data_IF_112284613241
#
_entry.id   IF_112284613241
#
_cell.length_a   1.000
_cell.length_b   1.000
_cell.length_c   1.000
_cell.angle_alpha   90.00
_cell.angle_beta   90.00
_cell.angle_gamma   90.00
#
_symmetry.space_group_name_H-M   'P 1'
#
loop_
_entity.id
_entity.type
_entity.pdbx_description
1 polymer ?
#
# COMPACT_ATOMS: atom_id res chain seq x y z
N UNK A 1 2.83 31.98 9.92
CA UNK A 1 2.85 30.54 8.76
C UNK A 1 1.50 31.22 8.61
N UNK A 2 1.47 30.44 7.00
CA UNK A 2 -0.22 31.02 6.26
C UNK A 2 -0.86 29.40 6.85
N UNK A 3 -1.90 30.00 7.43
CA UNK A 3 -3.00 29.12 7.43
C UNK A 3 -3.57 28.13 6.55
N UNK A 4 -3.36 26.49 6.83
CA UNK A 4 -3.90 25.47 5.87
C UNK A 4 -5.00 25.85 5.43
N UNK A 5 -5.56 26.37 3.50
CA UNK A 5 -7.17 26.28 3.09
C UNK A 5 -6.94 25.34 2.55
N UNK A 6 -8.04 25.04 2.02
CA UNK A 6 -8.51 23.72 1.05
C UNK A 6 -7.99 24.86 -0.59
N UNK A 7 -7.80 25.98 -0.76
CA UNK A 7 -7.24 26.27 -2.14
C UNK A 7 -6.01 26.30 -1.86
N UNK A 8 -5.46 26.50 -0.92
CA UNK A 8 -3.80 26.83 -0.32
C UNK A 8 -3.25 25.36 -0.69
N UNK A 9 -3.93 24.08 -0.12
CA UNK A 9 -3.43 22.93 -0.76
C UNK A 9 -4.16 22.36 -2.10
N UNK A 10 -4.77 23.03 -2.62
CA UNK A 10 -4.98 22.95 -4.36
C UNK A 10 -3.94 23.68 -5.22
N UNK A 11 -3.70 24.86 -4.84
CA UNK A 11 -2.65 25.29 -5.13
C UNK A 11 -0.87 24.42 -5.06
N UNK A 12 -0.91 24.29 -3.89
CA UNK A 12 -0.09 23.41 -3.70
C UNK A 12 0.20 22.30 -4.22
N UNK A 13 -0.93 21.53 -4.88
CA UNK A 13 -0.40 19.90 -5.48
C UNK A 13 -0.14 19.84 -6.79
N UNK A 14 0.78 19.01 -6.80
CA UNK A 14 1.52 18.90 -8.30
C UNK A 14 0.57 19.08 -9.45
N UNK A 15 0.58 20.31 -10.22
CA UNK A 15 0.57 20.29 -11.65
C UNK A 15 0.60 19.19 -12.58
N UNK A 16 1.30 18.26 -12.03
CA UNK A 16 1.30 17.47 -13.18
C UNK A 16 1.78 15.86 -12.33
N UNK A 17 1.21 14.69 -12.21
CA UNK A 17 1.13 13.91 -11.39
C UNK A 17 0.08 13.92 -10.48
N UNK A 18 0.57 12.97 -9.29
CA UNK A 18 0.06 12.85 -8.05
C UNK A 18 -1.82 13.34 -8.17
N UNK A 19 -2.68 12.19 -9.40
CA UNK A 19 -4.04 12.46 -9.82
C UNK A 19 -4.42 14.14 -9.76
N UNK A 20 -3.27 14.56 -10.15
CA UNK A 20 -3.77 15.83 -10.53
C UNK A 20 -4.67 16.54 -11.45
N UNK A 21 -5.28 15.55 -12.35
CA UNK A 21 -6.57 15.63 -13.39
C UNK A 21 -7.78 15.16 -12.20
N UNK A 22 -7.93 14.80 -10.78
CA UNK A 22 -8.68 14.25 -10.04
C UNK A 22 -9.25 15.76 -9.35
N UNK A 23 -10.64 15.95 -9.20
CA UNK A 23 -11.51 16.90 -8.19
C UNK A 23 -11.83 16.36 -7.00
N UNK A 24 -11.23 16.34 -6.16
CA UNK A 24 -11.31 16.34 -4.89
C UNK A 24 -11.66 17.75 -3.50
N UNK A 25 -12.60 17.03 -2.66
CA UNK A 25 -12.73 18.40 -1.52
C UNK A 25 -11.36 17.72 -0.65
N UNK A 26 -10.50 18.57 -0.56
CA UNK A 26 -9.46 19.06 0.15
C UNK A 26 -9.79 19.47 1.65
N UNK A 27 -9.92 18.92 3.09
CA UNK A 27 -9.86 19.53 4.65
C UNK A 27 -8.44 19.88 4.52
N UNK A 28 -8.76 21.21 5.01
CA UNK A 28 -7.63 22.24 5.56
C UNK A 28 -6.75 21.44 7.04
N UNK A 29 -7.21 20.70 7.59
CA UNK A 29 -7.01 19.73 8.95
C UNK A 29 -7.16 18.71 8.62
N UNK A 30 -5.99 17.65 9.04
CA UNK A 30 -5.85 16.40 8.98
C UNK A 30 -6.82 15.71 10.18
N UNK A 31 -7.48 14.55 9.71
CA UNK A 31 -8.63 13.98 10.27
C UNK A 31 -8.18 14.02 11.89
N UNK A 32 -8.75 13.70 12.68
CA UNK A 32 -8.41 13.54 14.49
C UNK A 32 -8.78 12.06 14.73
N UNK A 33 -7.67 11.50 15.44
CA UNK A 33 -7.67 10.19 15.69
C UNK A 33 -7.88 10.41 17.28
N UNK A 34 -8.55 9.53 17.98
CA UNK A 34 -8.80 8.99 19.15
C UNK A 34 -7.17 8.41 19.48
N UNK A 35 -6.41 8.48 21.29
CA UNK A 35 -5.55 7.95 21.18
C UNK A 35 -5.64 5.86 21.66
N UNK A 36 -7.13 6.09 21.95
CA UNK A 36 -7.61 4.61 21.61
C UNK A 36 -7.26 4.15 19.87
N UNK A 37 -7.99 4.66 19.23
CA UNK A 37 -7.56 4.56 17.56
C UNK A 37 -5.98 4.43 17.21
N UNK A 38 -5.92 4.97 17.49
CA UNK A 38 -4.17 4.99 17.11
C UNK A 38 -3.64 3.71 17.71
N UNK A 39 -3.47 3.17 19.25
CA UNK A 39 -3.51 1.91 19.33
C UNK A 39 -3.58 0.66 18.55
N UNK A 40 -4.88 0.88 17.90
CA UNK A 40 -5.18 0.01 17.67
C UNK A 40 -4.58 -0.26 16.21
N UNK A 41 -4.83 0.75 15.51
CA UNK A 41 -3.56 0.92 14.35
C UNK A 41 -2.35 0.80 14.35
N UNK A 42 -1.69 1.13 15.01
CA UNK A 42 -0.23 0.49 15.98
C UNK A 42 0.05 -1.07 15.45
N UNK A 43 -1.18 -1.74 16.52
CA UNK A 43 -1.26 -2.83 16.43
C UNK A 43 -1.86 -3.86 15.03
N UNK A 44 -2.35 -2.67 13.82
CA UNK A 44 -3.27 -3.57 13.02
C UNK A 44 -1.75 -4.49 12.13
N UNK A 45 -0.77 -3.77 11.71
CA UNK A 45 0.18 -4.62 10.60
C UNK A 45 0.55 -5.55 11.21
N UNK A 46 0.53 -6.20 12.82
CA UNK A 46 1.22 -7.13 13.18
C UNK A 46 -0.10 -8.48 13.22
N UNK A 47 -1.46 -7.59 13.29
CA UNK A 47 -2.76 -8.46 13.32
C UNK A 47 -2.84 -9.04 11.88
N UNK A 48 -2.82 -8.20 10.70
CA UNK A 48 -2.79 -8.94 9.22
C UNK A 48 -1.75 -9.91 9.11
N UNK A 49 -0.77 -9.86 9.80
CA UNK A 49 0.48 -10.31 9.22
C UNK A 49 -0.01 -11.60 9.64
N UNK A 50 -0.41 -11.78 11.03
CA UNK A 50 -1.09 -13.68 11.07
C UNK A 50 -2.13 -13.64 10.38
N UNK A 51 -3.00 -13.02 10.16
CA UNK A 51 -4.07 -13.58 9.79
C UNK A 51 -3.60 -13.97 7.92
N UNK A 52 -2.78 -13.41 7.37
CA UNK A 52 -2.73 -14.19 6.11
C UNK A 52 -1.44 -15.08 6.40
N UNK A 53 -0.60 -15.32 7.42
CA UNK A 53 0.13 -16.40 7.42
C UNK A 53 -0.92 -17.62 7.94
N UNK A 54 -2.32 -16.98 8.61
CA UNK A 54 -2.95 -18.51 8.83
C UNK A 54 -3.50 -18.59 7.26
N UNK A 55 -3.68 -17.67 6.63
CA UNK A 55 -4.97 -17.97 5.50
C UNK A 55 -3.99 -19.01 4.78
N UNK A 56 -2.50 -18.30 4.09
CA UNK A 56 -1.39 -19.11 3.38
C UNK A 56 -1.47 -20.32 3.64
N UNK A 57 -1.40 -20.82 5.45
CA UNK A 57 -1.25 -22.33 5.73
C UNK A 57 -2.66 -23.06 5.46
N UNK A 58 -3.92 -22.85 5.42
CA UNK A 58 -4.97 -22.90 5.40
C UNK A 58 -5.21 -23.61 4.10
N UNK A 59 -4.91 -22.77 3.04
CA UNK A 59 -4.72 -22.93 1.49
C UNK A 59 -3.82 -24.12 1.34
N UNK A 60 -2.64 -24.44 1.68
CA UNK A 60 -1.03 -24.63 1.45
C UNK A 60 -1.80 -26.10 2.32
N UNK A 61 -2.25 -26.52 2.98
CA UNK A 61 -2.95 -27.56 4.05
C UNK A 61 -4.14 -28.15 2.56
N UNK A 62 -4.77 -27.39 2.57
CA UNK A 62 -5.98 -27.86 1.41
C UNK A 62 -5.44 -28.09 0.26
N UNK A 63 -4.42 -27.83 -0.56
CA UNK A 63 -3.90 -28.04 -1.66
C UNK A 63 -3.23 -29.16 -1.48
N UNK A 64 -2.81 -29.65 -0.17
CA UNK A 64 -2.34 -30.94 0.04
C UNK A 64 -3.69 -32.00 0.39
N UNK A 65 -4.26 -31.80 0.32
CA UNK A 65 -5.36 -32.89 0.58
C UNK A 65 -6.03 -32.83 2.37
N UNK A 66 -4.90 -32.09 3.15
CA UNK A 66 -5.03 -32.14 4.31
C UNK A 66 -6.19 -31.39 4.89
N UNK A 67 -7.37 -30.33 4.36
CA UNK A 67 -7.94 -29.69 4.64
C UNK A 67 -9.11 -29.63 3.06
N UNK A 68 -10.27 -29.77 3.43
CA UNK A 68 -11.64 -29.88 2.44
C UNK A 68 -10.83 -28.45 1.06
N UNK A 69 -10.80 -29.55 -0.14
CA UNK A 69 -11.17 -29.03 -1.28
C UNK A 69 -11.52 -27.85 -1.34
N UNK A 70 -12.36 -27.37 -1.21
CA UNK A 70 -13.36 -25.93 -1.69
C UNK A 70 -12.56 -24.95 -1.29
N UNK A 71 -11.37 -25.07 -0.24
CA UNK A 71 -10.87 -23.73 0.00
C UNK A 71 -9.71 -23.48 -0.99
N UNK A 72 -8.96 -24.04 -1.50
CA UNK A 72 -8.18 -24.15 -2.25
C UNK A 72 -9.16 -23.98 -3.58
N UNK A 73 -10.00 -24.86 -3.84
CA UNK A 73 -10.90 -24.37 -5.03
C UNK A 73 -11.29 -22.90 -5.23
N UNK A 74 -11.91 -22.21 -4.44
CA UNK A 74 -12.00 -20.86 -4.05
C UNK A 74 -11.58 -20.12 -4.58
N UNK A 75 -9.97 -19.96 -3.76
CA UNK A 75 -8.83 -18.82 -4.22
C UNK A 75 -8.25 -18.92 -5.47
N UNK A 76 -8.18 -20.48 -6.11
CA UNK A 76 -7.95 -20.78 -7.30
C UNK A 76 -8.78 -20.37 -8.76
N UNK A 77 -10.10 -20.00 -8.04
CA UNK A 77 -11.10 -20.17 -9.13
C UNK A 77 -10.75 -18.85 -9.97
N UNK A 78 -10.92 -18.71 -11.28
CA UNK A 78 -10.63 -17.92 -12.36
C UNK A 78 -8.92 -17.60 -12.42
N UNK A 79 -8.06 -18.40 -12.03
CA UNK A 79 -6.49 -17.77 -11.94
C UNK A 79 -6.10 -18.88 -13.23
N UNK A 80 -5.15 -17.92 -13.93
CA UNK A 80 -4.29 -18.79 -14.77
C UNK A 80 -3.14 -20.18 -14.53
N UNK A 81 -3.79 -21.08 -14.55
CA UNK A 81 -2.69 -22.16 -14.80
C UNK A 81 -0.95 -21.96 -14.14
N UNK A 82 -0.48 -20.95 -15.13
CA UNK A 82 0.67 -20.66 -14.87
C UNK A 82 0.71 -19.98 -13.56
N UNK A 83 0.32 -19.02 -13.10
CA UNK A 83 0.30 -18.08 -12.04
C UNK A 83 0.11 -19.17 -10.49
N UNK A 84 -1.11 -20.37 -10.88
CA UNK A 84 -1.39 -21.56 -9.86
C UNK A 84 -0.02 -22.01 -9.55
N UNK A 85 1.07 -22.45 -10.58
CA UNK A 85 2.03 -23.27 -10.59
C UNK A 85 3.61 -22.56 -9.61
N UNK A 86 2.95 -21.21 -10.23
CA UNK A 86 4.16 -20.30 -9.35
C UNK A 86 3.82 -19.86 -7.85
N UNK A 87 2.69 -19.58 -7.49
CA UNK A 87 2.13 -19.56 -6.28
C UNK A 87 2.27 -20.58 -5.52
N UNK A 88 2.09 -21.93 -6.07
CA UNK A 88 2.83 -23.10 -5.11
C UNK A 88 4.02 -23.62 -5.45
N UNK A 89 4.84 -22.91 -5.83
CA UNK A 89 6.63 -22.96 -6.02
C UNK A 89 7.13 -23.16 -4.46
N UNK A 90 8.13 -24.02 -4.58
CA UNK A 90 9.11 -23.54 -3.37
C UNK A 90 9.23 -22.34 -3.33
N UNK A 91 9.56 -21.89 -4.11
CA UNK A 91 10.36 -20.29 -3.80
C UNK A 91 9.67 -19.13 -3.61
N UNK A 92 8.08 -18.90 -3.57
CA UNK A 92 7.50 -18.27 -2.87
C UNK A 92 6.57 -18.44 -1.56
N UNK A 93 7.15 -19.67 -1.49
CA UNK A 93 6.03 -20.50 -0.26
C UNK A 93 6.22 -19.87 1.19
N UNK A 94 5.65 -18.92 2.00
CA UNK A 94 5.62 -18.31 2.96
C UNK A 94 5.71 -16.87 3.18
N UNK A 95 5.78 -16.89 1.77
CA UNK A 95 5.68 -15.17 1.47
C UNK A 95 4.50 -14.07 1.79
N UNK A 96 4.78 -13.31 2.40
CA UNK A 96 3.11 -12.75 2.71
C UNK A 96 3.85 -11.52 1.61
N UNK A 97 2.25 -10.50 1.77
CA UNK A 97 2.51 -9.22 0.67
C UNK A 97 2.98 -8.03 1.78
N UNK A 98 4.27 -7.43 1.79
CA UNK A 98 4.97 -6.54 2.84
C UNK A 98 4.27 -5.38 2.23
N UNK A 99 3.22 -4.98 1.80
CA UNK A 99 2.47 -3.83 1.73
C UNK A 99 1.13 -4.18 1.83
N UNK A 100 0.54 -3.66 2.55
CA UNK A 100 -1.06 -4.26 2.88
C UNK A 100 -2.14 -2.96 2.95
N UNK A 101 -3.27 -2.77 2.54
CA UNK A 101 -4.07 -1.48 2.59
C UNK A 101 -5.38 -2.48 2.42
N UNK A 102 -5.58 -1.91 3.83
CA UNK A 102 -7.09 -2.25 4.59
C UNK A 102 -7.56 -0.82 4.28
N UNK A 103 -8.93 -1.33 3.95
CA UNK A 103 -10.21 -0.34 4.39
C UNK A 103 -10.84 -0.35 5.71
N UNK A 104 -10.61 1.34 5.88
CA UNK A 104 -11.21 0.74 7.89
C UNK A 104 -12.35 1.46 7.89
N UNK A 105 -13.53 0.88 8.38
CA UNK A 105 -14.82 1.69 8.89
C UNK A 105 -14.47 1.99 10.06
N UNK A 106 -14.79 3.25 11.05
CA UNK A 106 -15.22 3.76 11.81
C UNK A 106 -16.70 3.38 12.43
N UNK A 107 -16.37 2.82 13.74
CA UNK A 107 -17.91 2.19 13.98
C UNK A 107 -17.98 3.05 15.46
N UNK A 108 -19.65 3.06 15.88
CA UNK A 108 -19.96 4.44 16.85
C UNK A 108 -18.77 3.93 18.37
N UNK A 109 -18.77 3.11 18.09
CA UNK A 109 -18.11 2.84 19.90
C UNK A 109 -15.97 2.71 19.31
N UNK A 110 -15.73 2.93 18.94
CA UNK A 110 -14.31 3.68 18.44
C UNK A 110 -13.74 2.38 18.13
N UNK A 111 -14.82 1.45 17.84
CA UNK A 111 -14.05 -0.13 17.00
C UNK A 111 -13.99 0.32 15.30
N UNK A 112 -12.95 -0.91 15.07
CA UNK A 112 -12.72 -0.73 13.56
C UNK A 112 -13.22 -1.89 12.47
N UNK A 113 -13.64 -1.54 11.66
CA UNK A 113 -14.08 -2.68 11.15
C UNK A 113 -13.03 -2.88 9.65
N UNK A 114 -12.54 -3.30 9.39
CA UNK A 114 -11.81 -4.14 7.90
C UNK A 114 -13.10 -4.32 6.68
N UNK A 115 -13.26 -3.77 6.06
CA UNK A 115 -14.16 -3.78 4.78
C UNK A 115 -13.28 -4.18 3.14
N UNK A 116 -12.21 -4.49 3.40
CA UNK A 116 -11.26 -4.60 2.21
C UNK A 116 -9.61 -4.68 2.87
N UNK A 117 -9.40 -5.83 2.09
CA UNK A 117 -7.72 -5.62 2.16
C UNK A 117 -7.13 -5.89 1.00
N UNK A 118 -6.34 -4.87 0.51
CA UNK A 118 -5.57 -4.84 -0.27
C UNK A 118 -3.83 -5.02 -0.69
N UNK A 119 -3.24 -5.62 -0.98
CA UNK A 119 -2.11 -6.11 -1.52
C UNK A 119 -1.34 -4.99 -2.20
N UNK A 120 -1.64 -3.98 -2.85
CA UNK A 120 -1.61 -3.08 -3.85
C UNK A 120 -0.32 -2.25 -3.25
N UNK A 121 0.68 -1.15 -3.31
CA UNK A 121 0.98 -0.12 -2.68
C UNK A 121 0.35 1.38 -3.87
N UNK A 122 -0.94 1.46 -4.36
CA UNK A 122 -2.09 2.33 -4.51
C UNK A 122 -2.36 3.18 -3.36
N UNK A 123 -2.06 4.63 -3.74
CA UNK A 123 -1.99 5.41 -2.45
C UNK A 123 -1.14 5.98 -1.70
N UNK A 124 -0.01 5.24 -1.55
CA UNK A 124 1.71 5.59 -1.11
C UNK A 124 1.91 7.09 -1.26
N UNK A 125 2.25 7.34 -2.54
CA UNK A 125 2.49 8.65 -2.95
C UNK A 125 1.84 9.75 -3.04
N UNK A 126 0.62 9.68 -2.92
CA UNK A 126 -0.74 10.44 -2.73
C UNK A 126 -0.58 10.92 -1.13
N UNK A 127 -0.78 9.75 -0.05
CA UNK A 127 -0.47 9.68 1.52
C UNK A 127 0.55 10.53 1.64
N UNK A 128 1.75 10.08 1.34
CA UNK A 128 3.25 10.68 1.68
C UNK A 128 2.91 12.04 1.29
N UNK A 129 2.37 12.71 0.21
CA UNK A 129 2.19 13.89 0.03
C UNK A 129 1.72 15.26 0.79
N UNK A 130 0.35 14.35 1.15
CA UNK A 130 -0.45 14.53 2.44
C UNK A 130 0.13 15.15 3.62
N UNK A 131 1.10 13.48 4.05
CA UNK A 131 1.77 14.07 5.01
C UNK A 131 2.82 15.05 5.50
N UNK A 132 3.47 15.57 4.17
CA UNK A 132 4.70 16.41 4.24
C UNK A 132 4.07 17.74 4.25
N UNK A 133 2.83 18.23 3.46
CA UNK A 133 1.60 19.29 3.55
C UNK A 133 1.51 19.28 5.34
N UNK A 134 0.60 18.21 5.81
CA UNK A 134 0.00 18.92 6.67
C UNK A 134 0.91 18.88 7.92
N UNK A 135 2.40 18.21 7.92
CA UNK A 135 3.13 18.26 8.95
C UNK A 135 3.83 19.56 9.01
N UNK A 136 3.35 20.68 8.05
CA UNK A 136 4.21 21.99 8.24
C UNK A 136 3.46 22.89 8.96
N UNK A 137 2.15 22.44 9.04
CA UNK A 137 1.53 23.42 10.27
C UNK A 137 0.89 22.55 11.56
N UNK A 138 0.54 21.04 11.36
CA UNK A 138 0.01 20.43 12.31
C UNK A 138 1.15 19.41 12.91
N UNK A 139 2.50 19.28 13.23
CA UNK A 139 3.56 18.54 14.32
C UNK A 139 2.70 17.14 14.46
N UNK A 140 1.88 16.98 14.93
CA UNK A 140 1.19 15.85 15.79
C UNK A 140 0.76 14.95 14.54
N UNK A 141 0.79 15.41 13.09
CA UNK A 141 0.15 14.53 12.03
C UNK A 141 1.45 13.08 12.45
N UNK A 142 0.74 12.04 12.10
CA UNK A 142 1.28 10.71 12.70
C UNK A 142 2.20 10.01 11.42
N UNK A 143 3.47 9.70 12.20
CA UNK A 143 4.85 9.63 11.29
C UNK A 143 5.60 10.90 10.62
N UNK A 144 4.70 11.96 10.89
CA UNK A 144 5.25 13.40 10.39
C UNK A 144 5.32 13.46 8.77
N UNK A 145 6.13 14.39 7.99
CA UNK A 145 5.77 14.18 6.84
C UNK A 145 6.62 13.15 6.32
N UNK A 146 7.89 12.48 6.97
CA UNK A 146 8.18 11.10 6.24
C UNK A 146 7.91 10.29 6.57
N UNK A 147 6.88 9.78 6.74
CA UNK A 147 6.52 8.41 7.71
C UNK A 147 6.49 7.40 7.09
N UNK A 148 5.67 8.04 6.04
CA UNK A 148 5.03 7.03 4.38
C UNK A 148 5.83 6.64 4.04
N UNK A 149 6.64 7.58 3.46
CA UNK A 149 7.76 7.85 2.84
C UNK A 149 9.04 6.42 2.67
N UNK A 150 9.36 6.73 4.61
CA UNK A 150 10.31 6.03 5.40
C UNK A 150 9.61 4.72 5.74
N UNK A 151 8.56 4.48 5.84
CA UNK A 151 7.82 3.07 6.07
C UNK A 151 8.14 2.44 4.39
N UNK A 152 7.87 2.64 3.79
CA UNK A 152 7.78 2.63 2.72
C UNK A 152 9.20 1.83 2.15
N UNK A 153 9.94 2.70 2.06
CA UNK A 153 11.53 2.33 1.90
C UNK A 153 12.25 1.30 2.34
N UNK A 154 11.84 1.59 3.64
CA UNK A 154 12.10 0.52 5.06
C UNK A 154 11.72 -1.52 4.75
N UNK A 155 11.12 -1.14 3.94
CA UNK A 155 10.62 -3.10 3.61
C UNK A 155 11.66 -3.37 2.64
N UNK A 156 12.19 -2.75 1.81
CA UNK A 156 13.49 -3.24 1.17
C UNK A 156 14.77 -3.06 1.38
N UNK A 157 15.92 -3.76 1.01
CA UNK A 157 17.16 -3.62 2.03
C UNK A 157 17.62 -2.51 1.14
N UNK A 158 18.30 -1.99 2.11
CA UNK A 158 19.57 -0.86 2.15
C UNK A 158 20.46 -0.98 1.29
N UNK A 159 20.26 -0.07 -0.03
CA UNK A 159 21.39 0.04 -1.28
C UNK A 159 21.02 -0.95 -2.36
N UNK A 160 19.62 -1.64 -2.43
CA UNK A 160 18.93 -3.09 -3.52
C UNK A 160 18.44 -1.54 -4.36
N UNK A 161 18.22 -1.70 -5.43
CA UNK A 161 17.40 -1.15 -6.28
C UNK A 161 16.01 -2.11 -6.42
N UNK A 162 15.44 -0.97 -6.99
CA UNK A 162 13.83 -1.19 -6.82
C UNK A 162 13.09 -0.68 -7.81
N UNK A 163 12.39 -1.55 -8.62
CA UNK A 163 12.10 -1.70 -9.61
C UNK A 163 10.14 -1.52 -9.28
N UNK A 164 9.32 -0.41 -9.67
CA UNK A 164 7.58 -0.80 -8.92
C UNK A 164 7.31 -0.81 -10.46
N UNK A 165 7.16 -1.85 -10.58
CA UNK A 165 5.80 -2.51 -11.55
C UNK A 165 4.48 -2.01 -11.94
N UNK A 166 3.92 -1.19 -13.12
CA UNK A 166 2.52 -0.18 -13.21
C UNK A 166 2.10 -0.83 -14.52
N UNK A 167 1.29 -1.93 -14.73
CA UNK A 167 0.74 -2.45 -15.89
C UNK A 167 -0.31 -1.21 -16.37
N UNK A 168 -0.65 -1.78 -17.80
CA UNK A 168 -1.44 -0.44 -18.17
C UNK A 168 -3.04 -0.27 -17.38
N UNK A 169 -3.86 -1.78 -16.76
CA UNK A 169 -4.60 -1.31 -16.27
C UNK A 169 -4.29 -0.86 -14.67
N UNK A 170 -3.33 -0.53 -14.43
CA UNK A 170 -3.07 0.18 -13.16
C UNK A 170 -2.62 1.83 -13.26
N UNK A 171 -2.32 1.91 -14.61
CA UNK A 171 -1.92 3.46 -15.08
C UNK A 171 -2.37 4.28 -14.03
N UNK A 172 -3.71 4.46 -14.00
CA UNK A 172 -4.01 5.36 -12.75
C UNK A 172 -3.02 5.94 -11.51
N UNK A 173 -2.51 4.67 -11.34
CA UNK A 173 -1.19 4.85 -10.27
C UNK A 173 -0.29 5.39 -10.28
N UNK A 174 0.19 5.44 -11.71
CA UNK A 174 1.78 5.48 -12.34
C UNK A 174 2.29 7.38 -12.04
N UNK A 175 1.50 7.52 -11.75
CA UNK A 175 1.87 9.54 -11.15
C UNK A 175 2.30 9.76 -10.02
N UNK A 176 1.34 8.82 -8.97
CA UNK A 176 2.03 9.23 -7.91
C UNK A 176 3.08 8.09 -7.63
N UNK A 177 3.25 6.70 -8.27
CA UNK A 177 4.02 6.44 -8.10
C UNK A 177 5.70 6.89 -8.37
N UNK A 178 5.47 7.74 -9.52
CA UNK A 178 6.53 8.44 -10.46
C UNK A 178 7.05 9.39 -9.11
N UNK A 179 5.91 10.48 -8.88
CA UNK A 179 6.16 11.43 -7.31
C UNK A 179 6.74 10.81 -6.59
N UNK A 180 7.14 9.53 -5.98
CA UNK A 180 7.26 8.59 -4.79
C UNK A 180 8.86 8.16 -5.24
N UNK A 181 9.16 7.98 -5.94
CA UNK A 181 10.51 7.32 -6.76
C UNK A 181 11.22 8.42 -7.02
N UNK A 182 10.90 9.81 -6.80
CA UNK A 182 11.40 11.32 -7.23
C UNK A 182 11.53 11.49 -6.06
N UNK A 183 10.88 11.22 -4.72
CA UNK A 183 11.13 11.61 -3.26
C UNK A 183 11.88 10.74 -2.64
N UNK A 184 12.19 9.26 -3.19
CA UNK A 184 12.89 8.59 -2.53
C UNK A 184 14.25 7.70 -3.42
N UNK A 185 14.79 9.12 -4.33
CA UNK A 185 15.78 8.84 -5.29
C UNK A 185 15.82 8.03 -6.29
N UNK A 186 15.29 8.47 -7.13
CA UNK A 186 15.24 7.66 -8.86
C UNK A 186 16.37 6.75 -9.02
N UNK A 187 17.36 7.13 -8.69
CA UNK A 187 18.36 6.22 -8.80
C UNK A 187 18.37 4.22 -7.92
N UNK A 188 17.35 4.74 -6.94
CA UNK A 188 17.20 3.19 -6.33
C UNK A 188 16.03 2.67 -6.73
N UNK A 189 15.16 4.12 -6.98
CA UNK A 189 13.57 3.47 -6.71
C UNK A 189 13.21 3.92 -8.38
N UNK A 190 12.41 2.68 -9.24
CA UNK A 190 12.75 3.51 -10.27
C UNK A 190 10.77 2.59 -10.99
N UNK A 191 10.38 3.09 -11.24
CA UNK A 191 8.99 2.87 -12.13
C UNK A 191 9.34 2.47 -13.72
N UNK A 192 8.66 1.11 -13.55
CA UNK A 192 8.35 0.09 -15.18
C UNK A 192 7.26 0.01 -15.33
N UNK A 193 6.85 0.06 -16.69
CA UNK A 193 5.89 -0.82 -17.43
C UNK A 193 5.87 -2.72 -17.22
N UNK A 194 4.73 -2.95 -16.55
CA UNK A 194 4.75 -4.58 -16.64
C UNK A 194 4.70 -4.79 -17.90
N UNK A 195 4.21 -4.49 -19.24
CA UNK A 195 4.13 -5.00 -20.75
C UNK A 195 5.64 -5.04 -21.25
N UNK A 196 6.44 -4.62 -20.60
CA UNK A 196 7.84 -4.59 -21.39
C UNK A 196 9.38 -4.42 -20.47
N UNK A 197 8.15 -5.09 -19.02
CA UNK A 197 9.26 -5.54 -18.09
C UNK A 197 10.08 -6.65 -17.92
N UNK A 198 11.12 -7.25 -18.22
CA UNK A 198 11.92 -8.53 -18.21
C UNK A 198 12.67 -8.74 -16.68
N UNK A 199 12.25 -9.89 -16.27
CA UNK A 199 13.10 -10.04 -15.05
C UNK A 199 14.43 -10.99 -15.52
N UNK A 200 15.33 -10.19 -15.04
CA UNK A 200 16.77 -10.99 -15.07
C UNK A 200 16.70 -12.07 -13.97
N UNK A 201 16.91 -13.32 -15.27
CA UNK A 201 16.81 -14.67 -14.41
C UNK A 201 18.32 -14.68 -13.60
N UNK A 202 17.87 -14.74 -12.24
CA UNK A 202 19.44 -14.91 -11.67
C UNK A 202 20.08 -16.05 -11.88
#
# INVERSE_FOLDING_TARGET
>A
MAMITPDSLRAAFPSEGLFADKEWLMSPEPFPLSPSLVRELEGLGHRLRLFLTAADALYARSVKGRLPEWIAATVDAGKPASLLAQSRSGAVRGQIPRVLRPDLLLGDEEGLAMSELDSVPGGIGLTAWFNQTYATEFPDVIGGGRGMMDGFSSIFPAGQGVDVVVSLEAAGYRPEMEWLATQLGRERFRVCEAETYAVDPA
#
